data_IF_492179362431
#
_entry.id   IF_492179362431
#
_cell.length_a   1.000
_cell.length_b   1.000
_cell.length_c   1.000
_cell.angle_alpha   90.00
_cell.angle_beta   90.00
_cell.angle_gamma   90.00
#
_symmetry.space_group_name_H-M   'P 1'
#
loop_
_entity.id
_entity.type
_entity.pdbx_description
1 polymer ?
#
# COMPACT_ATOMS: atom_id res chain seq x y z
N UNK A 1 8.69 -1.27 -12.45
CA UNK A 1 7.77 -2.14 -12.16
C UNK A 1 6.97 -1.96 -11.37
N UNK A 2 5.50 -2.03 -11.53
CA UNK A 2 4.67 -1.23 -10.78
C UNK A 2 4.75 -2.11 -9.24
N UNK A 3 4.72 -3.48 -9.48
CA UNK A 3 5.48 -4.56 -8.12
C UNK A 3 6.35 -4.05 -7.39
N UNK A 4 7.48 -3.63 -8.09
CA UNK A 4 8.38 -3.07 -7.17
C UNK A 4 8.68 -2.04 -6.73
N UNK A 5 7.55 -1.17 -7.58
CA UNK A 5 7.53 0.34 -6.37
C UNK A 5 6.68 0.15 -5.20
N UNK A 6 5.68 -0.33 -5.32
CA UNK A 6 4.45 -0.91 -4.33
C UNK A 6 5.22 -1.47 -3.55
N UNK A 7 6.64 -2.52 -3.66
CA UNK A 7 7.02 -3.42 -2.81
C UNK A 7 8.56 -2.04 -2.16
N UNK A 8 8.94 -1.21 -2.68
CA UNK A 8 10.16 -0.37 -1.79
C UNK A 8 9.17 0.42 -1.19
N UNK A 9 8.09 0.83 -1.18
CA UNK A 9 7.02 2.37 -0.50
C UNK A 9 6.29 1.28 0.10
N UNK A 10 6.52 0.17 0.70
CA UNK A 10 5.60 -0.77 1.48
C UNK A 10 5.51 -0.46 2.91
N UNK A 11 6.37 -0.05 3.32
CA UNK A 11 7.03 0.59 4.93
C UNK A 11 6.20 1.82 4.89
N UNK A 12 6.45 2.67 3.59
CA UNK A 12 5.43 4.34 3.95
C UNK A 12 3.60 4.06 3.85
N UNK A 13 3.48 3.16 2.54
CA UNK A 13 1.83 2.97 3.15
C UNK A 13 1.22 2.00 4.30
N UNK A 14 2.26 1.62 4.30
CA UNK A 14 1.88 0.47 5.67
C UNK A 14 1.76 1.51 6.83
N UNK A 15 2.13 2.58 7.03
CA UNK A 15 2.50 3.26 8.28
C UNK A 15 1.56 4.86 8.02
N UNK A 16 0.79 4.54 6.35
CA UNK A 16 0.09 5.79 6.11
C UNK A 16 -1.45 5.43 6.02
N UNK A 17 -1.65 3.74 5.93
CA UNK A 17 -3.04 3.46 5.42
C UNK A 17 -3.72 3.36 7.35
N UNK A 18 -4.71 4.24 7.45
CA UNK A 18 -5.55 3.43 8.52
C UNK A 18 -6.62 2.56 7.95
N UNK A 19 -7.09 2.03 9.11
CA UNK A 19 -8.26 1.18 9.10
C UNK A 19 -9.56 1.23 8.35
N UNK A 20 -9.78 2.54 8.18
CA UNK A 20 -10.62 2.81 7.20
C UNK A 20 -10.58 2.35 5.67
N UNK A 21 -9.06 2.77 5.35
CA UNK A 21 -8.40 2.78 3.70
C UNK A 21 -8.61 1.64 3.31
N UNK A 22 -7.75 0.68 4.64
CA UNK A 22 -7.24 -0.62 4.27
C UNK A 22 -9.06 -1.77 4.01
N UNK A 23 -10.21 -1.41 4.79
CA UNK A 23 -11.16 -2.25 4.51
C UNK A 23 -11.76 -1.90 3.21
N UNK A 24 -11.32 -0.38 2.70
CA UNK A 24 -12.18 -0.12 1.65
C UNK A 24 -10.80 -0.72 0.38
N UNK A 25 -10.00 -0.39 0.40
CA UNK A 25 -9.14 -1.06 -0.63
C UNK A 25 -9.27 -2.73 -1.07
N UNK A 26 -9.42 -3.65 0.49
CA UNK A 26 -9.80 -5.18 0.18
C UNK A 26 -11.13 -5.25 -0.44
N UNK A 27 -12.07 -4.01 -0.24
CA UNK A 27 -13.67 -4.20 -0.98
C UNK A 27 -12.78 -3.81 -1.97
N UNK A 28 -12.58 -3.21 -2.91
CA UNK A 28 -12.05 -3.03 -4.29
C UNK A 28 -11.69 -4.10 -4.66
N UNK A 29 -10.43 -4.53 -4.00
CA UNK A 29 -9.79 -5.54 -4.84
C UNK A 29 -10.84 -6.76 -4.62
N UNK A 30 -11.53 -7.01 -4.05
CA UNK A 30 -13.17 -7.71 -4.06
C UNK A 30 -13.75 -8.15 -5.00
N UNK A 31 -14.26 -7.00 -5.09
CA UNK A 31 -15.24 -6.19 -6.00
C UNK A 31 -14.61 -6.84 -7.87
N UNK A 32 -13.31 -6.23 -7.80
CA UNK A 32 -12.20 -6.42 -8.70
C UNK A 32 -11.76 -7.91 -8.85
N UNK A 33 -12.44 -9.25 -8.26
CA UNK A 33 -12.47 -10.37 -8.35
C UNK A 33 -10.87 -10.22 -7.73
N UNK A 34 -10.28 -9.90 -7.69
CA UNK A 34 -8.37 -9.72 -7.58
C UNK A 34 -8.45 -10.69 -6.40
N UNK A 35 -9.08 -10.48 -5.32
CA UNK A 35 -9.22 -11.36 -3.86
C UNK A 35 -10.42 -12.14 -3.55
N UNK A 36 -10.45 -13.64 -3.28
CA UNK A 36 -11.25 -14.38 -2.99
C UNK A 36 -11.43 -13.80 -1.60
N UNK A 37 -12.95 -14.20 -0.99
CA UNK A 37 -13.83 -14.19 0.29
C UNK A 37 -12.70 -14.48 1.46
N UNK A 38 -12.21 -15.56 1.20
CA UNK A 38 -11.36 -16.24 1.89
C UNK A 38 -10.06 -15.48 2.57
N UNK A 39 -9.42 -14.81 1.23
CA UNK A 39 -8.56 -14.24 1.32
C UNK A 39 -8.48 -12.53 2.18
N UNK A 40 -9.63 -12.17 1.61
CA UNK A 40 -10.62 -10.89 2.43
C UNK A 40 -10.91 -10.72 3.62
N UNK A 41 -11.52 -12.15 4.21
CA UNK A 41 -11.43 -12.26 5.86
C UNK A 41 -10.48 -12.58 6.50
N UNK A 42 -9.33 -13.06 6.00
CA UNK A 42 -7.80 -13.41 6.39
C UNK A 42 -7.45 -11.89 6.88
N UNK A 43 -7.11 -10.68 5.92
CA UNK A 43 -6.75 -9.52 5.92
C UNK A 43 -7.65 -8.78 7.25
N UNK A 44 -8.74 -8.94 7.04
CA UNK A 44 -9.49 -8.10 7.84
C UNK A 44 -9.55 -8.77 9.56
N UNK A 45 -9.35 -10.33 9.19
CA UNK A 45 -9.19 -10.61 10.76
C UNK A 45 -7.76 -10.65 11.30
N UNK A 46 -6.42 -10.01 10.70
CA UNK A 46 -5.42 -9.89 10.91
C UNK A 46 -5.29 -8.95 11.98
N UNK A 47 -5.02 -9.25 13.54
CA UNK A 47 -4.65 -7.94 14.44
C UNK A 47 -4.02 -6.62 14.25
N UNK A 48 -4.05 -6.41 13.87
CA UNK A 48 -3.53 -4.37 14.19
C UNK A 48 -3.44 -4.14 12.78
N UNK A 49 -3.63 -2.54 12.73
CA UNK A 49 -3.84 -1.90 11.36
C UNK A 49 -2.54 -2.08 10.44
N UNK A 50 -1.27 -2.03 11.08
CA UNK A 50 -0.08 -2.05 10.23
C UNK A 50 0.19 -3.66 9.49
N UNK A 51 -0.42 -4.38 10.34
CA UNK A 51 0.19 -6.25 10.24
C UNK A 51 -0.76 -6.17 8.41
N UNK A 52 -2.61 -5.64 9.13
CA UNK A 52 -3.36 -5.46 7.80
C UNK A 52 -3.05 -5.06 6.56
N UNK A 53 -2.14 -3.68 6.60
CA UNK A 53 -1.99 -3.02 5.57
C UNK A 53 -0.93 -4.18 5.24
N UNK A 54 -0.16 -4.55 5.66
CA UNK A 54 1.31 -5.29 5.29
C UNK A 54 0.56 -6.56 4.68
N UNK A 55 -0.03 -7.09 5.24
CA UNK A 55 -0.70 -8.27 4.15
C UNK A 55 -1.37 -8.12 3.36
N UNK A 56 -1.63 -6.92 2.84
CA UNK A 56 -2.34 -6.34 1.82
C UNK A 56 -1.76 -6.50 0.83
N UNK A 57 -0.79 -5.48 0.68
CA UNK A 57 0.52 -4.93 -0.12
C UNK A 57 1.45 -6.21 -0.38
N UNK A 58 1.95 -7.25 0.62
CA UNK A 58 2.21 -8.48 0.72
C UNK A 58 1.58 -9.41 -0.73
N UNK A 59 -0.01 -9.38 -0.66
CA UNK A 59 -0.46 -10.17 -1.78
C UNK A 59 -0.45 -9.65 -2.72
N UNK A 60 -1.14 -7.97 -3.47
CA UNK A 60 -1.26 -7.65 -4.21
C UNK A 60 0.08 -7.76 -5.08
N UNK A 61 1.59 -7.43 -3.99
CA UNK A 61 2.77 -8.15 -4.87
C UNK A 61 2.76 -9.64 -5.48
N UNK A 62 2.57 -10.68 -4.30
CA UNK A 62 2.73 -11.85 -4.71
C UNK A 62 1.32 -11.99 -6.15
N UNK A 63 0.56 -11.71 -6.02
CA UNK A 63 -0.44 -11.80 -7.16
C UNK A 63 0.12 -11.28 -8.66
N UNK A 64 0.99 -10.52 -8.98
CA UNK A 64 1.79 -9.82 -9.66
C UNK A 64 1.34 -8.12 -10.28
N UNK A 65 2.02 -7.79 -11.37
CA UNK A 65 2.34 -6.35 -11.48
C UNK A 65 0.64 -5.61 -12.17
N UNK A 66 -0.41 -6.84 -12.81
CA UNK A 66 -1.53 -5.76 -13.15
C UNK A 66 -2.19 -5.72 -11.80
N UNK A 67 -2.05 -6.76 -10.69
CA UNK A 67 -2.95 -6.59 -9.37
C UNK A 67 -2.07 -5.34 -8.70
N UNK A 68 -0.49 -4.72 -8.68
CA UNK A 68 0.37 -4.16 -8.19
C UNK A 68 -0.27 -2.70 -8.40
N UNK A 69 -0.28 -2.58 -9.87
CA UNK A 69 -0.70 -1.02 -10.90
C UNK A 69 -2.21 -1.10 -10.37
N UNK A 70 -3.01 -1.93 -9.77
CA UNK A 70 -4.19 -1.59 -9.69
C UNK A 70 -4.83 -1.41 -8.00
N UNK A 71 -3.73 -1.40 -7.24
CA UNK A 71 -3.22 -1.43 -5.76
C UNK A 71 -2.85 0.31 -5.51
N UNK A 72 -1.93 0.64 -6.80
CA UNK A 72 -1.68 1.97 -6.71
C UNK A 72 -2.66 2.41 -7.07
N UNK A 73 -3.14 2.40 -7.89
CA UNK A 73 -4.88 3.41 -8.30
C UNK A 73 -5.70 3.62 -7.35
N UNK A 74 -5.67 2.50 -6.77
CA UNK A 74 -6.71 2.11 -5.74
C UNK A 74 -6.62 3.10 -4.85
N UNK A 75 -5.36 2.87 -4.03
CA UNK A 75 -4.20 3.94 -3.37
C UNK A 75 -4.60 5.44 -3.32
N UNK A 76 -4.20 5.63 -4.84
CA UNK A 76 -5.10 7.45 -5.22
C UNK A 76 -6.26 7.74 -5.05
N UNK A 77 -7.25 6.61 -5.05
CA UNK A 77 -8.50 6.99 -5.46
C UNK A 77 -8.92 7.24 -3.99
N UNK A 78 -8.72 6.36 -2.72
CA UNK A 78 -9.15 6.72 -1.94
C UNK A 78 -8.55 7.22 -0.43
N UNK A 79 -6.62 7.60 -1.12
CA UNK A 79 -5.83 8.21 -0.36
C UNK A 79 -4.96 8.97 -0.94
N UNK A 80 -4.98 9.85 -1.71
CA UNK A 80 -4.64 10.72 -2.73
C UNK A 80 -3.31 11.59 -2.29
N UNK A 81 -3.41 11.79 -0.84
CA UNK A 81 -2.53 12.43 0.02
C UNK A 81 -1.51 11.68 0.12
N UNK A 82 -1.59 10.42 0.44
CA UNK A 82 -1.01 8.95 1.11
C UNK A 82 -0.02 8.95 -0.33
N UNK A 83 -1.26 8.71 -1.78
CA UNK A 83 -0.30 8.57 -2.60
C UNK A 83 0.61 9.31 -3.01
N UNK A 84 0.54 10.57 -2.85
CA UNK A 84 1.56 11.84 -3.27
C UNK A 84 2.77 11.88 -2.00
N UNK A 85 2.56 11.28 -0.62
CA UNK A 85 3.77 11.15 -0.13
C UNK A 85 4.58 10.29 -0.65
N UNK A 86 3.95 9.28 -0.73
CA UNK A 86 4.84 7.72 -1.18
C UNK A 86 5.39 8.03 -2.24
N UNK A 87 4.77 7.73 -3.41
CA UNK A 87 5.02 7.50 -5.25
C UNK A 87 5.58 9.72 -5.39
N UNK A 88 5.00 10.09 -5.00
CA UNK A 88 4.98 11.66 -5.41
C UNK A 88 6.29 12.37 -4.80
N UNK A 89 6.99 12.15 -3.62
CA UNK A 89 7.48 12.81 -2.29
C UNK A 89 8.95 12.61 -2.59
N UNK A 90 9.13 12.04 -4.23
CA UNK A 90 11.02 11.38 -4.31
C UNK A 90 11.76 12.55 -4.79
N UNK A 91 11.37 13.63 -4.62
CA UNK A 91 12.26 14.44 -5.04
C UNK A 91 12.39 15.63 -3.85
N UNK A 92 11.99 15.60 -2.73
CA UNK A 92 12.43 16.60 -1.84
C UNK A 92 13.16 16.04 -0.35
N UNK A 93 14.45 15.38 -0.60
CA UNK A 93 14.75 15.58 1.23
C UNK A 93 16.46 15.58 0.42
N UNK A 94 17.13 16.39 -0.62
CA UNK A 94 18.49 16.77 0.16
C UNK A 94 18.37 17.75 1.48
N UNK A 95 18.82 16.68 2.27
CA UNK A 95 19.22 16.51 3.48
C UNK A 95 20.59 16.80 4.25
N UNK A 96 21.67 17.00 3.31
CA UNK A 96 22.88 17.18 4.07
C UNK A 96 23.16 18.64 5.21
N UNK A 97 23.30 18.17 6.09
CA UNK A 97 24.34 19.23 6.79
C UNK A 97 24.98 18.01 7.26
N UNK A 98 26.22 17.93 6.73
CA UNK A 98 27.58 17.35 7.62
C UNK A 98 27.61 17.40 8.99
N UNK A 99 28.07 16.92 9.82
CA UNK A 99 28.42 17.57 10.71
C UNK A 99 30.40 16.62 11.14
N UNK A 100 30.98 17.58 10.42
CA UNK A 100 32.64 18.18 10.76
C UNK A 100 32.47 17.70 12.40
N UNK A 101 32.84 16.90 13.36
CA UNK A 101 33.43 17.38 14.50
C UNK A 101 34.84 16.56 14.82
#
# INVERSE_FOLDING_TARGET
MAAELLNGERGNIVKGLNEANIKLLVDKLFNQKVINQFEKEAIMETHGRADKARALVDMTYAKGEHVSELMITLLKDVDPVLFNDVFLKADSMDGSPGKEG
#
